data_IF_761381024609
#
_entry.id   IF_761381024609
#
_cell.length_a   1.000
_cell.length_b   1.000
_cell.length_c   1.000
_cell.angle_alpha   90.00
_cell.angle_beta   90.00
_cell.angle_gamma   90.00
#
_symmetry.space_group_name_H-M   'P 1'
#
loop_
_entity.id
_entity.type
_entity.pdbx_description
1 polymer ?
#
# COMPACT_ATOMS: atom_id res chain seq x y z
N UNK A 1 -1.89 15.13 -13.72
CA UNK A 1 -1.36 12.78 -13.86
C UNK A 1 0.27 13.51 -13.30
N UNK A 2 -0.37 13.33 -11.69
CA UNK A 2 0.91 13.31 -10.33
C UNK A 2 1.67 11.58 -10.95
N UNK A 3 3.14 12.11 -11.59
CA UNK A 3 3.93 10.91 -12.01
C UNK A 3 4.14 9.96 -10.40
N UNK A 4 4.71 8.94 -10.86
CA UNK A 4 4.82 8.05 -9.80
C UNK A 4 6.45 8.83 -9.73
N UNK A 5 6.80 8.08 -8.05
CA UNK A 5 7.81 8.79 -7.75
C UNK A 5 9.09 7.84 -8.55
N UNK A 6 10.19 8.45 -8.51
CA UNK A 6 11.48 7.70 -9.40
C UNK A 6 11.95 6.74 -8.73
N UNK A 7 12.34 5.60 -9.05
CA UNK A 7 12.92 4.45 -8.61
C UNK A 7 14.22 4.80 -7.22
N UNK A 8 14.88 5.79 -7.87
CA UNK A 8 16.16 6.17 -7.23
C UNK A 8 16.20 7.04 -5.52
N UNK A 9 14.53 7.97 -5.39
CA UNK A 9 14.29 8.29 -4.58
C UNK A 9 13.44 7.82 -3.58
N UNK A 10 13.46 6.03 -3.48
CA UNK A 10 12.21 5.34 -3.04
C UNK A 10 13.26 4.57 -2.03
N UNK A 11 13.41 4.58 -1.00
CA UNK A 11 14.06 3.38 -0.01
C UNK A 11 13.39 2.00 -0.32
N UNK A 12 12.25 2.58 -0.29
CA UNK A 12 11.61 0.77 -0.75
C UNK A 12 10.59 1.21 -1.70
N UNK A 13 9.92 0.15 -2.78
CA UNK A 13 9.12 0.35 -3.70
C UNK A 13 8.70 -1.05 -4.24
N UNK A 14 7.06 -1.35 -3.96
CA UNK A 14 6.69 -2.41 -4.43
C UNK A 14 4.91 -2.30 -4.84
N UNK A 15 4.94 -3.37 -5.79
CA UNK A 15 3.64 -3.20 -6.67
C UNK A 15 2.91 -4.61 -6.09
N UNK A 16 1.58 -4.00 -5.61
CA UNK A 16 0.92 -5.16 -5.21
C UNK A 16 -0.82 -4.65 -5.85
N UNK A 17 -1.78 -5.49 -5.28
CA UNK A 17 -3.31 -5.27 -6.28
C UNK A 17 -4.02 -6.13 -4.80
N UNK A 18 -5.47 -5.00 -5.27
CA UNK A 18 -6.72 -4.82 -4.65
C UNK A 18 -7.56 -5.32 -5.71
N UNK A 19 -8.31 -6.50 -5.03
CA UNK A 19 -9.76 -6.67 -5.73
C UNK A 19 -10.82 -6.56 -4.77
N UNK A 20 -11.80 -5.69 -5.31
CA UNK A 20 -13.22 -5.66 -5.32
C UNK A 20 -14.17 -5.71 -6.00
N UNK A 21 -15.26 -6.05 -5.78
CA UNK A 21 -16.47 -6.80 -6.37
C UNK A 21 -16.06 -7.29 -7.83
N UNK A 22 -15.02 -8.12 -7.87
CA UNK A 22 -14.38 -8.85 -9.33
C UNK A 22 -13.24 -7.94 -10.24
N UNK A 23 -13.69 -6.40 -10.10
CA UNK A 23 -12.50 -5.48 -10.04
C UNK A 23 -11.10 -5.46 -9.66
N UNK A 24 -10.28 -5.58 -10.31
CA UNK A 24 -8.41 -5.63 -10.00
C UNK A 24 -8.06 -3.98 -9.81
N UNK A 25 -7.59 -3.73 -8.97
CA UNK A 25 -6.80 -2.46 -9.02
C UNK A 25 -5.25 -2.06 -8.30
N UNK A 26 -4.76 -1.91 -9.09
CA UNK A 26 -2.98 -1.50 -9.02
C UNK A 26 -2.92 -1.03 -7.90
N UNK A 27 -2.30 -1.18 -6.53
CA UNK A 27 -1.47 -0.25 -5.97
C UNK A 27 -0.55 -0.68 -5.78
N UNK A 28 0.44 0.95 -5.56
CA UNK A 28 1.94 1.35 -5.64
C UNK A 28 1.99 1.66 -3.67
N UNK A 29 3.27 0.99 -3.61
CA UNK A 29 3.64 1.34 -1.89
C UNK A 29 5.17 1.78 -2.20
N UNK A 30 5.09 2.72 -1.80
CA UNK A 30 6.85 3.21 -1.57
C UNK A 30 6.93 4.13 -0.43
N UNK A 31 8.33 3.81 -0.07
CA UNK A 31 8.72 4.52 1.08
C UNK A 31 10.08 5.44 0.18
N UNK A 32 9.91 7.01 0.46
CA UNK A 32 10.87 8.13 0.13
C UNK A 32 11.70 8.08 1.11
N UNK A 33 12.98 8.32 0.48
CA UNK A 33 14.15 8.67 1.44
C UNK A 33 13.76 9.68 2.25
N UNK A 34 13.34 10.89 2.10
CA UNK A 34 12.76 11.89 2.80
C UNK A 34 11.47 11.60 3.63
N UNK A 35 10.93 10.57 3.53
CA UNK A 35 9.70 10.09 4.80
C UNK A 35 10.05 9.07 4.97
N UNK A 36 9.80 8.66 6.39
CA UNK A 36 9.66 7.58 7.64
C UNK A 36 8.54 6.86 7.29
N UNK A 37 7.60 7.31 6.72
CA UNK A 37 6.33 6.43 6.68
C UNK A 37 6.45 6.31 5.15
N UNK A 38 5.45 4.36 5.16
CA UNK A 38 5.19 4.37 3.68
C UNK A 38 3.86 4.88 3.22
N UNK A 39 4.06 5.59 1.45
CA UNK A 39 2.76 5.70 0.95
C UNK A 39 2.33 4.93 -0.17
N UNK A 40 1.06 4.85 -0.15
CA UNK A 40 0.18 4.08 -0.51
C UNK A 40 -0.80 4.49 -1.41
N UNK A 41 -0.16 4.49 -3.08
CA UNK A 41 -1.18 4.94 -4.15
C UNK A 41 -1.97 3.93 -4.94
N UNK A 42 -2.97 4.35 -5.14
CA UNK A 42 -3.64 3.16 -5.79
C UNK A 42 -5.39 3.99 -6.78
N UNK A 43 -5.45 3.39 -7.81
CA UNK A 43 -6.67 4.42 -8.26
C UNK A 43 -8.29 3.42 -7.89
N UNK A 44 -8.99 3.78 -7.23
CA UNK A 44 -10.04 3.21 -6.40
C UNK A 44 -11.16 2.30 -7.45
N UNK A 45 -11.21 1.25 -7.38
CA UNK A 45 -11.96 0.23 -8.22
C UNK A 45 -13.44 0.60 -8.34
N UNK A 46 -13.70 1.21 -7.09
CA UNK A 46 -15.16 1.68 -7.27
C UNK A 46 -15.48 2.90 -7.63
N UNK A 47 -14.84 4.33 -7.67
CA UNK A 47 -15.04 5.20 -8.32
C UNK A 47 -13.77 6.08 -9.00
N UNK A 48 -12.46 5.44 -9.22
CA UNK A 48 -11.73 5.83 -10.44
C UNK A 48 -10.71 6.51 -9.86
N UNK A 49 -10.86 7.03 -8.50
CA UNK A 49 -10.18 8.26 -8.18
C UNK A 49 -8.64 7.71 -7.77
N UNK A 50 -7.76 8.65 -7.63
CA UNK A 50 -6.35 7.90 -7.87
C UNK A 50 -6.48 8.47 -6.08
N UNK A 51 -5.93 7.36 -5.13
CA UNK A 51 -5.66 7.88 -3.73
C UNK A 51 -4.18 7.94 -3.33
N UNK A 52 -3.66 8.82 -2.74
CA UNK A 52 -2.61 8.74 -2.33
C UNK A 52 -2.85 8.74 -0.65
N UNK A 53 -2.14 8.04 0.10
CA UNK A 53 -2.01 8.29 1.92
C UNK A 53 -1.11 7.90 2.61
N UNK A 54 -0.65 8.24 3.73
CA UNK A 54 0.93 7.85 4.31
C UNK A 54 -0.21 6.67 5.00
N UNK A 55 0.91 5.77 5.38
CA UNK A 55 0.80 4.74 6.85
C UNK A 55 2.11 4.34 7.00
N UNK A 56 1.84 4.20 8.55
CA UNK A 56 3.16 3.46 9.65
C UNK A 56 2.71 1.77 9.36
N UNK A 57 2.18 1.51 8.65
CA UNK A 57 1.95 0.11 8.28
C UNK A 57 0.53 -0.54 9.31
N UNK A 58 -0.25 -0.17 10.10
CA UNK A 58 -1.01 -0.53 10.52
C UNK A 58 -1.72 -1.70 10.24
N UNK A 59 -1.33 -2.91 10.74
CA UNK A 59 -1.69 -4.82 10.21
C UNK A 59 -2.66 -4.76 10.86
N UNK A 60 -4.30 -5.23 10.35
CA UNK A 60 -5.03 -6.20 11.17
C UNK A 60 -4.91 -7.66 10.75
N UNK A 61 -5.27 -8.57 11.46
CA UNK A 61 -5.05 -9.82 11.26
C UNK A 61 -6.05 -10.47 11.22
N UNK A 62 -6.08 -11.34 9.88
CA UNK A 62 -8.00 -11.98 9.25
C UNK A 62 -7.24 -13.48 9.03
N UNK A 63 -8.11 -14.52 9.22
CA UNK A 63 -7.89 -16.08 9.60
C UNK A 63 -8.67 -16.44 8.03
N UNK A 64 -7.68 -16.54 7.06
CA UNK A 64 -8.07 -16.57 5.67
C UNK A 64 -7.65 -18.52 5.42
N UNK A 65 -8.49 -19.22 5.36
CA UNK A 65 -8.22 -20.98 4.85
C UNK A 65 -7.53 -21.54 6.25
N UNK A 66 -7.36 -20.94 7.50
CA UNK A 66 -6.85 -21.70 8.23
C UNK A 66 -5.33 -20.92 9.01
N UNK A 67 -5.11 -20.34 8.10
CA UNK A 67 -4.40 -19.51 8.32
C UNK A 67 -4.24 -17.58 8.59
N UNK A 68 -3.31 -17.28 9.73
CA UNK A 68 -3.37 -16.18 9.74
C UNK A 68 -2.81 -15.29 9.10
N UNK A 69 -3.17 -14.41 8.29
CA UNK A 69 -2.54 -13.25 7.11
C UNK A 69 -2.77 -12.32 7.77
N UNK A 70 -1.75 -11.47 7.78
CA UNK A 70 -2.02 -9.54 8.10
C UNK A 70 -2.28 -9.23 6.94
N UNK A 71 -2.88 -7.70 7.05
CA UNK A 71 -3.68 -7.02 5.93
C UNK A 71 -3.41 -5.71 6.74
N UNK A 72 -3.10 -4.73 5.53
CA UNK A 72 -2.99 -3.14 5.64
C UNK A 72 -4.43 -2.71 5.17
N UNK A 73 -5.54 -2.17 6.12
CA UNK A 73 -6.13 -1.24 5.70
C UNK A 73 -6.38 -0.35 5.15
N UNK A 74 -6.57 0.32 4.16
CA UNK A 74 -6.57 1.44 2.81
C UNK A 74 -8.03 2.09 2.72
N UNK A 75 -8.03 3.34 2.93
CA UNK A 75 -9.55 4.17 2.58
C UNK A 75 -9.62 5.04 1.40
N UNK A 76 -10.34 4.98 0.17
CA UNK A 76 -10.47 5.88 -0.28
C UNK A 76 -11.39 7.01 0.19
N UNK A 77 -10.55 8.48 -0.09
CA UNK A 77 -10.78 9.58 0.41
C UNK A 77 -12.04 10.00 -0.26
N UNK A 78 -12.63 9.96 -1.53
CA UNK A 78 -13.35 10.33 -2.21
C UNK A 78 -14.97 9.28 -1.73
N UNK A 79 -14.70 8.27 -1.97
CA UNK A 79 -16.30 7.34 -1.63
C UNK A 79 -16.24 6.31 -0.55
N UNK A 80 -15.12 6.57 -0.02
CA UNK A 80 -15.30 5.74 1.81
C UNK A 80 -14.74 4.87 1.58
N UNK A 81 -14.69 4.11 0.29
CA UNK A 81 -14.82 2.54 0.88
C UNK A 81 -13.29 1.97 1.06
N UNK A 82 -13.21 0.83 2.05
CA UNK A 82 -12.12 0.37 2.86
C UNK A 82 -11.94 -0.55 1.85
N UNK A 83 -10.72 -0.58 1.82
CA UNK A 83 -9.41 -1.88 0.96
C UNK A 83 -8.61 -2.73 1.94
N UNK A 84 -8.46 -4.03 1.85
CA UNK A 84 -7.30 -4.81 2.30
C UNK A 84 -6.14 -4.91 1.33
N UNK A 85 -4.97 -4.72 2.08
CA UNK A 85 -3.91 -5.09 1.02
C UNK A 85 -3.39 -6.03 1.77
N UNK A 86 -2.60 -7.53 1.24
CA UNK A 86 -1.85 -8.13 1.91
C UNK A 86 -0.54 -7.81 2.45
N UNK A 87 -0.18 -7.69 3.29
CA UNK A 87 0.80 -7.43 4.23
C UNK A 87 2.10 -7.91 3.65
N UNK A 88 2.64 -7.19 3.18
CA UNK A 88 4.08 -7.44 2.36
C UNK A 88 5.32 -7.41 3.64
N UNK A 89 6.34 -8.58 3.08
CA UNK A 89 7.45 -8.21 4.14
C UNK A 89 8.21 -7.01 3.63
N UNK A 90 8.47 -6.56 4.34
CA UNK A 90 9.27 -5.48 4.38
C UNK A 90 10.59 -5.88 5.00
N UNK A 91 11.77 -5.63 3.69
CA UNK A 91 12.77 -5.83 4.02
C UNK A 91 13.09 -5.46 5.42
N UNK A 92 13.64 -6.35 6.67
CA UNK A 92 14.08 -5.97 8.30
C UNK A 92 14.62 -5.15 7.95
N UNK A 93 16.10 -4.87 7.46
CA UNK A 93 17.14 -4.30 7.31
C UNK A 93 17.43 -3.38 5.79
N UNK A 94 16.89 -1.79 6.03
CA UNK A 94 18.39 -0.97 5.46
C UNK A 94 19.12 -1.12 6.70
N UNK A 95 20.24 -1.36 6.73
CA UNK A 95 21.16 -1.73 7.73
C UNK A 95 21.46 -0.21 7.49
N UNK A 96 21.56 1.05 8.17
CA UNK A 96 22.10 2.07 8.42
C UNK A 96 23.58 2.11 9.06
N UNK A 97 24.36 1.95 7.72
CA UNK A 97 25.90 1.80 8.16
C UNK A 97 26.38 3.08 8.57
N UNK A 98 26.62 3.02 10.11
CA UNK A 98 26.56 3.98 10.88
C UNK A 98 28.08 3.65 10.76
#
# INVERSE_FOLDING_TARGET
>A
MEDLPKLEDCDYFKKSTINYNGESSRVFIYKLKSSKSYTFRFACPSCGFNNNFNSDLTTMKKKENGKNKEYIPIKCSKCGTEYLIEKFKVPSKVKSKV
#
